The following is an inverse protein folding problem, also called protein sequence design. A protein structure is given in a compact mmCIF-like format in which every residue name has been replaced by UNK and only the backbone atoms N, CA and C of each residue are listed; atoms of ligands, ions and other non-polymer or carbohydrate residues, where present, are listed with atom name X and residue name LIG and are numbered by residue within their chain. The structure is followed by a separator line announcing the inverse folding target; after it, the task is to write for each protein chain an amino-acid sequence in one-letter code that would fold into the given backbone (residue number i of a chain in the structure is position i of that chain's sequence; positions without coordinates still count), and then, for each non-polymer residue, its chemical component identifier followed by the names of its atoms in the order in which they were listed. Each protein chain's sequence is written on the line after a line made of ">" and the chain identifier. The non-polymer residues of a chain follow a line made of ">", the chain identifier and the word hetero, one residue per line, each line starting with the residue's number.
data_IF_584228291331
#
_entry.id   IF_584228291331
#
_cell.length_a   1.000
_cell.length_b   1.000
_cell.length_c   1.000
_cell.angle_alpha   90.00
_cell.angle_beta   90.00
_cell.angle_gamma   90.00
#
_symmetry.space_group_name_H-M   'P 1'
#
loop_
_entity.id
_entity.type
_entity.pdbx_description
1 polymer ?
#
# COMPACT_ATOMS: atom_id res chain seq x y z
N UNK A 1 8.59 -51.16 9.42
CA UNK A 1 9.83 -50.44 8.77
C UNK A 1 8.92 -49.49 7.80
N UNK A 2 7.63 -49.91 7.38
CA UNK A 2 6.88 -48.47 6.13
C UNK A 2 6.36 -47.68 7.16
N UNK A 3 5.83 -47.53 8.89
CA UNK A 3 5.55 -46.79 9.36
C UNK A 3 6.63 -45.74 9.42
N UNK A 4 8.09 -45.77 9.39
CA UNK A 4 8.79 -44.22 9.27
C UNK A 4 8.99 -43.79 8.22
N UNK A 5 8.09 -44.29 7.13
CA UNK A 5 7.92 -43.06 5.91
C UNK A 5 7.25 -42.50 5.17
N UNK A 6 5.99 -42.44 6.31
CA UNK A 6 4.69 -41.90 6.01
C UNK A 6 4.74 -40.85 6.81
N UNK A 7 6.14 -41.17 8.53
CA UNK A 7 5.84 -39.75 9.46
C UNK A 7 7.12 -38.67 8.16
N UNK A 8 7.97 -39.34 7.77
CA UNK A 8 9.34 -38.16 7.14
C UNK A 8 8.63 -37.50 6.05
N UNK A 9 7.41 -38.44 5.14
CA UNK A 9 6.71 -37.56 4.36
C UNK A 9 5.45 -36.56 5.21
N UNK A 10 4.47 -36.79 5.97
CA UNK A 10 3.81 -35.88 6.84
C UNK A 10 4.57 -34.64 7.54
N UNK A 11 5.85 -35.01 7.84
CA UNK A 11 7.09 -33.25 8.51
C UNK A 11 7.15 -32.24 7.37
N UNK A 12 7.37 -33.27 6.06
CA UNK A 12 7.79 -32.48 4.95
C UNK A 12 6.74 -31.93 4.65
N UNK A 13 5.64 -32.31 4.44
CA UNK A 13 4.60 -31.87 4.03
C UNK A 13 3.92 -30.74 5.10
N UNK A 14 4.09 -31.02 6.09
CA UNK A 14 3.67 -29.72 7.41
C UNK A 14 4.89 -28.46 7.25
N UNK A 15 6.12 -28.83 7.13
CA UNK A 15 7.18 -27.98 6.81
C UNK A 15 7.20 -27.61 5.44
N UNK A 16 6.68 -27.55 4.59
CA UNK A 16 6.06 -27.25 3.16
C UNK A 16 4.98 -26.37 3.62
N UNK A 17 4.01 -26.36 4.20
CA UNK A 17 2.90 -25.77 4.38
C UNK A 17 3.12 -24.60 4.98
N UNK A 18 3.96 -24.68 6.32
CA UNK A 18 4.67 -23.32 6.91
C UNK A 18 5.17 -22.43 6.30
N UNK A 19 5.83 -22.89 5.34
CA UNK A 19 7.02 -22.17 4.33
C UNK A 19 6.27 -20.95 3.43
N UNK A 20 4.76 -21.68 2.55
CA UNK A 20 4.23 -20.98 2.09
C UNK A 20 3.34 -19.83 2.47
N UNK A 21 2.79 -19.80 4.28
CA UNK A 21 2.58 -18.97 4.35
C UNK A 21 3.03 -17.93 5.30
N UNK A 22 4.20 -18.08 5.10
CA UNK A 22 5.03 -16.80 5.36
C UNK A 22 5.26 -15.82 5.12
N UNK A 23 4.40 -14.99 5.86
CA UNK A 23 4.25 -13.16 5.17
C UNK A 23 5.50 -13.18 5.81
N UNK A 24 6.75 -12.73 4.37
CA UNK A 24 7.94 -11.65 4.65
C UNK A 24 7.70 -10.65 5.18
N UNK A 25 8.37 -9.96 6.73
CA UNK A 25 7.96 -9.04 6.73
C UNK A 25 8.86 -7.58 6.03
N UNK A 26 9.70 -8.24 5.17
CA UNK A 26 10.35 -7.34 3.97
C UNK A 26 9.45 -7.17 3.13
N UNK A 27 8.58 -8.58 2.78
CA UNK A 27 7.50 -7.84 1.50
C UNK A 27 6.26 -7.06 1.99
N UNK A 28 6.02 -6.73 3.28
CA UNK A 28 5.19 -5.80 3.55
C UNK A 28 5.58 -4.53 3.75
N UNK A 29 6.78 -4.50 3.93
CA UNK A 29 7.34 -2.76 4.42
C UNK A 29 7.70 -2.65 3.40
N UNK A 30 8.14 -3.57 2.00
CA UNK A 30 8.27 -3.22 0.50
C UNK A 30 6.86 -2.35 0.10
N UNK A 31 6.14 -2.84 0.39
CA UNK A 31 4.70 -3.22 -0.23
C UNK A 31 3.95 -1.31 0.65
N UNK A 32 4.42 -1.61 2.02
CA UNK A 32 3.64 0.31 2.84
C UNK A 32 4.39 1.22 1.86
N UNK A 33 5.72 1.14 1.68
CA UNK A 33 6.71 1.92 0.85
C UNK A 33 6.44 2.48 -0.13
N UNK A 34 6.47 1.01 -1.07
CA UNK A 34 5.57 0.95 -2.48
C UNK A 34 4.19 2.22 -2.38
N UNK A 35 2.95 1.99 -1.49
CA UNK A 35 2.04 2.72 -1.66
C UNK A 35 2.38 4.35 -1.33
N UNK A 36 3.21 4.34 0.03
CA UNK A 36 3.92 5.70 0.93
C UNK A 36 4.30 6.32 -0.78
N UNK A 37 4.77 5.97 -1.69
CA UNK A 37 5.71 6.71 -2.85
C UNK A 37 4.93 6.59 -3.40
N UNK A 38 3.83 5.78 -4.30
CA UNK A 38 3.10 5.90 -5.05
C UNK A 38 1.49 6.92 -4.80
N UNK A 39 1.84 7.40 -3.16
CA UNK A 39 0.51 8.16 -2.55
C UNK A 39 1.42 9.92 -3.00
N UNK A 40 2.47 9.79 -2.79
CA UNK A 40 3.29 11.00 -2.67
C UNK A 40 3.11 11.41 -4.31
N UNK A 41 3.65 10.58 -5.65
CA UNK A 41 3.25 10.48 -6.31
C UNK A 41 1.92 10.74 -7.22
N UNK A 42 0.84 10.65 -6.52
CA UNK A 42 -0.07 10.73 -7.09
C UNK A 42 -0.95 12.15 -6.55
N UNK A 43 -0.62 12.59 -5.65
CA UNK A 43 -0.87 14.00 -5.05
C UNK A 43 0.27 14.73 -5.87
N UNK A 44 1.26 14.80 -6.03
CA UNK A 44 2.06 15.23 -7.35
C UNK A 44 1.53 15.37 -8.72
N UNK A 45 1.06 15.04 -9.52
CA UNK A 45 0.33 14.85 -10.44
C UNK A 45 -0.93 15.44 -10.51
N UNK A 46 -1.13 16.63 -11.19
CA UNK A 46 -2.78 17.29 -11.81
C UNK A 46 -2.67 18.50 -12.20
N UNK A 47 -3.82 18.96 -12.70
CA UNK A 47 -3.89 20.14 -13.19
C UNK A 47 -3.34 21.71 -12.27
N UNK A 48 -2.79 22.19 -12.93
CA UNK A 48 -2.59 23.74 -11.77
C UNK A 48 -0.97 24.03 -11.77
N UNK A 49 -0.28 23.13 -12.62
CA UNK A 49 1.51 23.63 -12.17
C UNK A 49 1.43 23.77 -10.78
N UNK A 50 1.30 23.24 -10.34
CA UNK A 50 2.29 22.69 -8.73
C UNK A 50 3.55 22.63 -8.65
N UNK A 51 4.11 23.70 -8.27
CA UNK A 51 5.73 22.97 -8.11
C UNK A 51 5.95 22.24 -6.76
N UNK A 52 6.88 21.16 -7.34
CA UNK A 52 6.91 19.83 -6.15
C UNK A 52 7.33 20.41 -4.73
N UNK A 53 8.10 21.81 -5.00
CA UNK A 53 8.58 22.53 -3.89
C UNK A 53 7.10 22.91 -2.66
N UNK A 54 6.07 24.07 -3.60
CA UNK A 54 4.73 23.90 -2.43
C UNK A 54 4.38 22.48 -1.85
N UNK A 55 4.17 21.29 -2.73
CA UNK A 55 3.75 20.32 -2.16
C UNK A 55 3.96 19.60 -1.04
N UNK A 56 5.80 19.77 -1.47
CA UNK A 56 6.42 19.24 0.05
C UNK A 56 6.09 20.19 1.55
N UNK A 57 6.15 21.40 0.72
CA UNK A 57 5.65 22.53 2.14
C UNK A 57 4.54 22.43 2.34
N UNK A 58 3.78 21.88 1.68
CA UNK A 58 2.22 21.87 2.43
C UNK A 58 2.40 20.41 3.24
N UNK A 59 2.66 19.50 2.79
CA UNK A 59 2.78 18.75 3.40
C UNK A 59 3.86 18.47 5.39
N UNK A 60 4.60 19.12 4.57
CA UNK A 60 5.43 19.43 6.41
C UNK A 60 4.67 20.77 7.05
N UNK A 61 4.60 21.36 6.17
CA UNK A 61 3.35 22.58 6.91
C UNK A 61 1.99 22.23 7.90
N UNK A 62 1.41 21.01 7.10
CA UNK A 62 0.31 19.92 7.76
C UNK A 62 0.98 19.32 9.15
N UNK A 63 2.48 19.39 9.71
CA UNK A 63 2.41 18.62 10.74
C UNK A 63 2.12 19.68 11.31
N UNK A 64 1.86 19.27 13.03
CA UNK A 64 1.32 20.35 13.90
C UNK A 64 2.46 20.45 14.53
N UNK A 65 3.07 21.85 14.62
CA UNK A 65 4.43 22.66 15.33
C UNK A 65 5.71 22.73 14.21
N UNK A 66 5.02 22.42 12.91
CA UNK A 66 5.97 23.22 11.81
C UNK A 66 5.59 24.20 11.63
N UNK A 67 6.04 25.19 11.64
CA UNK A 67 5.57 26.61 10.68
C UNK A 67 6.74 26.32 9.09
N UNK A 68 6.34 26.36 7.87
CA UNK A 68 6.99 26.68 7.04
C UNK A 68 6.11 27.50 6.00
N UNK A 69 6.83 28.46 5.75
CA UNK A 69 6.56 29.26 4.61
C UNK A 69 6.04 28.93 2.93
N UNK A 70 4.54 29.02 3.32
CA UNK A 70 3.84 28.16 1.94
C UNK A 70 4.03 29.14 0.26
N UNK A 71 4.76 28.58 -0.09
CA UNK A 71 4.72 28.95 -1.45
C UNK A 71 2.97 28.79 -2.27
N UNK A 72 1.92 28.04 -1.95
CA UNK A 72 1.50 28.07 -2.85
C UNK A 72 0.15 28.88 -2.92
N UNK A 73 -0.84 29.39 -3.72
CA UNK A 73 -1.84 30.48 -3.77
C UNK A 73 -2.42 29.88 -2.89
N UNK A 74 -4.00 30.26 -2.65
CA UNK A 74 -4.47 30.20 -1.77
C UNK A 74 -5.88 29.16 -2.46
N UNK A 75 -5.98 29.04 -3.55
CA UNK A 75 -6.68 28.13 -4.89
C UNK A 75 -5.94 27.18 -4.64
N UNK A 76 -4.51 27.04 -4.70
CA UNK A 76 -3.79 25.70 -5.06
C UNK A 76 -3.68 25.48 -4.25
N UNK A 77 -3.51 25.63 -2.78
CA UNK A 77 -4.11 24.73 -1.59
C UNK A 77 -5.24 24.23 -1.33
N UNK A 78 -6.58 24.80 -1.38
CA UNK A 78 -7.65 24.25 -1.64
C UNK A 78 -7.49 23.19 -2.36
N UNK A 79 -7.06 23.61 -3.68
CA UNK A 79 -6.96 22.17 -4.87
C UNK A 79 -6.34 20.98 -4.64
N UNK A 80 -4.97 21.34 -3.38
CA UNK A 80 -4.56 20.19 -2.74
C UNK A 80 -4.88 19.50 -1.73
N UNK A 81 -5.36 19.98 -0.59
CA UNK A 81 -6.38 19.31 0.41
C UNK A 81 -7.90 19.13 0.04
N UNK A 82 -8.36 19.58 -0.77
CA UNK A 82 -10.24 19.70 -1.16
C UNK A 82 -10.51 18.68 -1.82
N UNK A 83 -9.07 18.30 -3.14
CA UNK A 83 -9.62 17.37 -4.67
C UNK A 83 -8.50 16.35 -4.62
N UNK A 84 -7.28 16.59 -4.29
CA UNK A 84 -6.48 15.75 -4.76
C UNK A 84 -5.56 14.42 -3.79
N UNK A 85 -5.70 15.27 -2.35
CA UNK A 85 -5.56 13.98 -1.14
C UNK A 85 -6.78 13.54 -0.89
N UNK A 86 -8.00 14.26 -0.87
CA UNK A 86 -9.42 13.10 -0.80
C UNK A 86 -9.47 11.45 -1.98
N UNK A 87 -9.00 12.30 -3.05
CA UNK A 87 -8.90 11.83 -4.63
C UNK A 87 -7.79 10.72 -3.87
N UNK A 88 -6.91 10.80 -3.92
CA UNK A 88 -5.54 9.69 -3.95
C UNK A 88 -6.04 8.81 -2.48
N UNK A 89 -6.55 9.02 -1.06
CA UNK A 89 -6.96 7.99 -0.19
C UNK A 89 -8.15 7.29 -0.35
N UNK A 90 -9.13 7.55 -1.45
CA UNK A 90 -10.22 7.40 -2.19
C UNK A 90 -9.51 5.70 -2.68
N UNK A 91 -8.73 6.20 -3.68
CA UNK A 91 -7.78 5.73 -4.76
C UNK A 91 -7.01 3.98 -3.53
N UNK A 92 -6.74 4.52 -2.75
CA UNK A 92 -6.00 3.35 -1.98
C UNK A 92 -7.20 2.73 -1.06
N UNK A 93 -8.16 3.07 -0.57
CA UNK A 93 -8.89 2.64 0.17
C UNK A 93 -9.80 1.52 -1.08
N UNK A 94 -9.92 1.80 -2.19
CA UNK A 94 -10.61 1.08 -3.35
C UNK A 94 -10.00 0.02 -3.41
N UNK A 95 -8.16 0.42 -4.04
CA UNK A 95 -7.29 -0.53 -4.16
C UNK A 95 -6.99 -1.79 -2.95
N UNK A 96 -6.98 -1.58 -1.82
CA UNK A 96 -7.00 -1.85 -0.54
C UNK A 96 -8.49 -3.35 -0.50
N UNK A 97 -9.46 -2.82 -0.93
CA UNK A 97 -10.89 -3.52 -0.89
C UNK A 97 -10.42 -4.40 -2.22
N UNK A 98 -10.19 -4.19 -3.03
CA UNK A 98 -9.83 -4.84 -4.48
C UNK A 98 -9.22 -5.91 -3.80
N UNK A 99 -7.93 -5.53 -3.55
CA UNK A 99 -6.86 -6.70 -2.89
C UNK A 99 -7.37 -7.51 -2.52
N UNK A 100 -8.18 -7.30 -1.28
CA UNK A 100 -9.02 -7.92 0.13
C UNK A 100 -9.49 -8.93 -0.48
N UNK A 101 -10.67 -8.46 -2.04
CA UNK A 101 -11.76 -9.14 -2.48
C UNK A 101 -11.15 -10.37 -3.20
N UNK A 102 -9.57 -10.22 -4.01
CA UNK A 102 -9.01 -11.04 -4.68
C UNK A 102 -8.30 -11.78 -3.57
N UNK A 103 -7.57 -11.73 -2.87
CA UNK A 103 -7.10 -12.30 -1.49
C UNK A 103 -7.96 -13.16 -1.31
N UNK A 104 -9.40 -13.04 -1.25
CA UNK A 104 -10.22 -13.71 -0.44
C UNK A 104 -11.16 -14.51 -1.33
N UNK A 105 -11.01 -14.41 -2.42
CA UNK A 105 -11.44 -15.21 -3.77
C UNK A 105 -10.04 -16.59 -3.66
N UNK A 106 -8.80 -16.22 -3.99
CA UNK A 106 -7.89 -17.00 -4.07
C UNK A 106 -7.96 -17.90 -2.74
N UNK A 107 -7.67 -17.18 -1.61
CA UNK A 107 -8.70 -18.41 -0.37
C UNK A 107 -9.65 -19.21 -0.31
N UNK A 108 -10.51 -18.87 -1.08
CA UNK A 108 -11.98 -19.85 -0.98
C UNK A 108 -11.55 -20.84 -2.54
N UNK A 109 -10.83 -20.71 -3.27
CA UNK A 109 -10.60 -21.69 -4.48
C UNK A 109 -9.08 -22.71 -3.94
N UNK A 110 -8.58 -22.01 -3.03
CA UNK A 110 -7.11 -22.34 -2.86
C UNK A 110 -6.07 -22.74 -4.08
N UNK A 111 -6.44 -21.73 -4.70
CA UNK A 111 -5.64 -21.24 -6.40
C UNK A 111 -5.41 -19.89 -6.47
N UNK A 112 -4.11 -19.98 -6.63
CA UNK A 112 -3.53 -18.57 -6.69
C UNK A 112 -3.58 -17.62 -7.92
N UNK A 113 -4.18 -18.79 -8.76
CA UNK A 113 -4.31 -18.10 -10.29
C UNK A 113 -6.05 -17.89 -10.18
N UNK A 114 -6.92 -17.65 -9.71
CA UNK A 114 -8.07 -16.84 -9.04
C UNK A 114 -8.00 -15.76 -8.55
N UNK A 115 -9.09 -14.73 -9.63
CA UNK A 115 -8.89 -13.50 -9.43
C UNK A 115 -10.10 -12.68 -8.84
#
# INVERSE_FOLDING_TARGET
>A
MVVRTDVLAQNTLEGAAERAFQLRWPAVAGAIGLLLVVGVVSVLQGAGGLAVSGVVRALVGAVPGIDVAQTLTTQQEGLFWQIRVPRTVLAAMVGASLGMAGAGYQGVFRNPLAD
#
